data_IF_007561223836
#
_entry.id   IF_007561223836
#
_cell.length_a   1.000
_cell.length_b   1.000
_cell.length_c   1.000
_cell.angle_alpha   90.00
_cell.angle_beta   90.00
_cell.angle_gamma   90.00
#
_symmetry.space_group_name_H-M   'P 1'
#
loop_
_entity.id
_entity.type
_entity.pdbx_description
1 polymer ?
#
# COMPACT_ATOMS: atom_id res chain seq x y z
N UNK A 1 0.57 29.31 -8.69
CA UNK A 1 0.36 28.50 -9.88
C UNK A 1 -0.58 29.45 -10.60
N UNK A 2 -1.88 29.77 -9.77
CA UNK A 2 -3.00 30.11 -9.98
C UNK A 2 -2.59 31.30 -10.15
N UNK A 3 -1.64 32.59 -9.31
CA UNK A 3 -1.43 33.53 -9.33
C UNK A 3 -0.63 34.29 -10.61
N UNK A 4 0.06 33.36 -11.14
CA UNK A 4 1.00 33.47 -12.02
C UNK A 4 0.08 33.69 -13.50
N UNK A 5 -0.98 33.10 -13.73
CA UNK A 5 -1.55 33.58 -14.95
C UNK A 5 -2.58 33.96 -14.96
N UNK A 6 -3.11 34.67 -14.34
CA UNK A 6 -3.88 35.88 -14.06
C UNK A 6 -3.51 36.83 -14.29
N UNK A 7 -2.10 37.25 -13.71
CA UNK A 7 -1.01 38.70 -13.84
C UNK A 7 -0.74 38.57 -15.27
N UNK A 8 -1.13 37.54 -15.86
CA UNK A 8 -0.21 37.74 -17.71
C UNK A 8 -1.03 37.84 -18.58
N UNK A 9 -2.68 37.11 -18.54
CA UNK A 9 -3.11 37.46 -19.43
C UNK A 9 -3.76 39.05 -19.03
N UNK A 10 -4.39 39.52 -18.34
CA UNK A 10 -4.63 41.23 -18.13
C UNK A 10 -3.67 42.24 -18.51
N UNK A 11 -2.36 41.84 -18.70
CA UNK A 11 -1.51 42.40 -19.02
C UNK A 11 -1.13 42.89 -20.38
N UNK A 12 -1.45 41.59 -21.21
CA UNK A 12 -1.36 41.94 -23.04
C UNK A 12 -2.68 42.08 -23.42
N UNK A 13 -3.32 41.90 -23.08
CA UNK A 13 -4.94 42.87 -23.73
C UNK A 13 -5.23 44.45 -23.78
N UNK A 14 -5.18 44.47 -22.05
CA UNK A 14 -5.19 45.60 -22.05
C UNK A 14 -4.09 46.77 -22.51
N UNK A 15 -2.84 46.20 -22.44
CA UNK A 15 -1.42 46.49 -23.74
C UNK A 15 -1.64 46.82 -24.55
N UNK A 16 -2.16 46.36 -25.38
CA UNK A 16 -2.16 46.40 -26.94
C UNK A 16 -3.48 46.86 -27.47
N UNK A 17 -4.80 47.53 -26.94
CA UNK A 17 -5.66 48.69 -27.04
C UNK A 17 -5.49 49.67 -26.43
N UNK A 18 -4.82 50.08 -25.27
CA UNK A 18 -4.93 51.08 -24.75
C UNK A 18 -3.25 51.95 -24.79
N UNK A 19 -2.83 51.20 -25.68
CA UNK A 19 -1.29 51.78 -26.11
C UNK A 19 -0.98 52.66 -27.60
N UNK A 20 -2.02 52.44 -28.30
CA UNK A 20 -1.75 52.64 -29.78
C UNK A 20 -2.46 54.31 -29.49
N UNK A 21 -3.96 54.80 -29.28
CA UNK A 21 -4.35 56.25 -29.35
C UNK A 21 -3.84 56.93 -28.27
N UNK A 22 -3.91 56.59 -26.83
CA UNK A 22 -3.55 57.53 -25.89
C UNK A 22 -2.31 57.54 -25.61
N UNK A 23 -1.27 56.89 -26.64
CA UNK A 23 0.03 57.11 -26.42
C UNK A 23 0.86 58.01 -27.11
N UNK A 24 -0.29 58.41 -28.29
CA UNK A 24 0.24 59.27 -29.52
C UNK A 24 0.49 60.74 -29.01
N UNK A 25 -1.02 61.06 -28.54
CA UNK A 25 -0.37 62.65 -27.87
C UNK A 25 0.74 62.90 -26.62
N UNK A 26 1.23 61.63 -25.76
CA UNK A 26 1.63 61.54 -24.72
C UNK A 26 3.27 61.73 -25.50
N UNK A 27 3.64 60.63 -26.39
CA UNK A 27 4.89 60.54 -27.13
C UNK A 27 5.31 61.64 -27.58
N UNK A 28 4.42 62.68 -28.50
CA UNK A 28 5.07 63.68 -29.04
C UNK A 28 4.58 65.57 -27.95
N UNK A 29 4.04 65.10 -26.98
CA UNK A 29 3.85 66.08 -26.09
C UNK A 29 5.46 65.64 -25.19
N UNK A 30 5.73 64.53 -25.28
CA UNK A 30 7.48 64.50 -24.65
C UNK A 30 7.84 64.57 -25.72
N UNK A 31 8.50 64.70 -26.84
CA UNK A 31 9.44 65.36 -27.59
C UNK A 31 10.20 66.65 -27.28
N UNK A 32 11.24 66.99 -27.22
CA UNK A 32 11.70 68.15 -26.96
C UNK A 32 11.72 69.26 -28.61
N UNK A 33 11.86 69.98 -27.98
CA UNK A 33 11.75 71.13 -29.62
C UNK A 33 12.90 70.61 -30.78
N UNK A 34 13.79 70.26 -30.90
CA UNK A 34 14.60 69.70 -31.63
C UNK A 34 14.00 68.43 -32.36
N UNK A 35 13.58 67.49 -31.55
CA UNK A 35 13.23 65.86 -31.88
C UNK A 35 11.62 66.71 -32.45
N UNK A 36 10.86 67.68 -32.13
CA UNK A 36 9.95 67.58 -32.80
C UNK A 36 10.09 68.56 -34.26
N UNK A 37 10.76 69.35 -33.75
CA UNK A 37 11.33 69.55 -35.80
C UNK A 37 11.88 68.71 -36.64
N UNK A 38 12.89 67.95 -36.00
CA UNK A 38 12.74 66.21 -36.66
C UNK A 38 11.67 65.68 -37.14
N UNK A 39 10.89 65.85 -36.48
CA UNK A 39 9.73 64.71 -36.60
C UNK A 39 8.88 65.58 -37.48
N UNK A 40 8.65 66.72 -37.81
CA UNK A 40 7.70 67.38 -38.36
C UNK A 40 8.69 67.28 -39.85
N UNK A 41 9.94 67.21 -40.07
CA UNK A 41 10.58 67.39 -41.62
C UNK A 41 10.59 65.90 -41.71
N UNK A 42 10.38 64.63 -41.33
CA UNK A 42 10.41 63.18 -41.71
C UNK A 42 8.25 63.31 -41.65
N UNK A 43 7.32 63.50 -41.33
CA UNK A 43 6.15 63.83 -41.27
C UNK A 43 5.60 64.46 -42.57
N UNK A 44 6.50 65.29 -42.89
CA UNK A 44 6.78 66.43 -43.99
C UNK A 44 6.81 65.72 -45.36
N UNK A 45 8.02 64.72 -45.20
CA UNK A 45 9.09 64.22 -46.40
C UNK A 45 8.31 62.87 -46.42
N UNK A 46 7.30 62.06 -45.64
CA UNK A 46 6.90 61.16 -46.04
C UNK A 46 5.06 61.65 -46.75
N UNK A 47 4.63 62.78 -46.44
CA UNK A 47 3.24 63.19 -47.20
C UNK A 47 4.16 63.51 -48.57
N UNK A 48 4.72 64.35 -48.27
CA UNK A 48 5.35 64.91 -50.13
C UNK A 48 5.63 63.82 -50.89
N UNK A 49 6.21 62.73 -50.09
CA UNK A 49 6.45 61.16 -51.29
C UNK A 49 5.05 60.85 -51.60
N UNK A 50 4.55 60.92 -50.71
CA UNK A 50 2.77 60.15 -51.11
C UNK A 50 2.02 60.92 -52.13
N UNK A 51 1.98 62.39 -52.03
CA UNK A 51 1.46 63.06 -53.36
C UNK A 51 2.15 62.92 -54.41
N UNK A 52 3.15 63.28 -54.61
CA UNK A 52 4.70 63.29 -55.70
C UNK A 52 3.71 61.79 -56.75
N UNK A 53 3.76 60.82 -55.97
CA UNK A 53 4.09 59.86 -56.28
C UNK A 53 2.46 59.40 -57.00
N UNK A 54 1.04 60.00 -56.35
CA UNK A 54 -0.12 60.65 -56.85
C UNK A 54 -0.49 61.26 -57.67
N UNK A 55 0.16 62.22 -57.50
CA UNK A 55 0.17 63.49 -58.86
C UNK A 55 0.76 62.53 -60.17
N UNK A 56 1.61 61.85 -60.22
CA UNK A 56 2.62 61.12 -61.39
C UNK A 56 1.42 59.87 -61.49
N UNK A 57 0.60 59.35 -60.89
CA UNK A 57 -0.61 58.48 -61.19
C UNK A 57 -1.56 59.13 -62.07
N UNK A 58 -2.16 60.40 -61.21
CA UNK A 58 -3.27 61.32 -61.87
C UNK A 58 -2.96 61.57 -63.29
N UNK A 59 -1.74 62.15 -63.32
CA UNK A 59 -1.30 62.13 -64.85
C UNK A 59 -1.16 61.30 -65.74
N UNK A 60 -1.14 60.16 -65.48
CA UNK A 60 -1.18 59.05 -66.27
C UNK A 60 -2.61 58.28 -67.14
N UNK A 61 -3.24 58.77 -65.94
CA UNK A 61 -4.59 58.25 -65.70
C UNK A 61 -6.01 59.01 -66.25
N UNK A 62 -5.67 59.68 -66.82
CA UNK A 62 -6.87 60.66 -67.14
C UNK A 62 -8.25 60.43 -68.13
N UNK A 63 -8.20 59.37 -67.47
CA UNK A 63 -9.40 58.76 -68.69
C UNK A 63 -10.29 57.84 -67.67
N UNK A 64 -10.31 57.79 -66.51
CA UNK A 64 -11.27 56.91 -65.47
C UNK A 64 -11.93 58.45 -64.04
N UNK A 65 -13.54 58.53 -64.41
CA UNK A 65 -13.97 59.06 -62.96
C UNK A 65 -13.50 58.71 -61.80
N UNK A 66 -12.62 58.14 -61.13
CA UNK A 66 -11.45 57.65 -59.95
C UNK A 66 -10.70 58.85 -59.48
N UNK A 67 -10.74 59.98 -60.73
CA UNK A 67 -10.08 61.00 -60.39
C UNK A 67 -10.27 62.65 -59.83
N UNK A 68 -11.76 62.44 -59.18
CA UNK A 68 -12.66 63.23 -58.15
C UNK A 68 -12.00 63.37 -56.63
N UNK A 69 -12.29 61.87 -55.95
CA UNK A 69 -12.05 61.76 -55.01
C UNK A 69 -10.61 61.85 -54.61
N UNK A 70 -9.36 60.96 -55.25
CA UNK A 70 -8.00 61.53 -55.40
C UNK A 70 -7.68 62.49 -55.47
N UNK A 71 -8.28 63.52 -56.11
CA UNK A 71 -7.86 65.37 -55.86
C UNK A 71 -8.84 65.89 -54.60
N UNK A 72 -9.64 65.46 -54.37
CA UNK A 72 -10.32 65.66 -52.87
C UNK A 72 -9.26 65.34 -51.74
N UNK A 73 -8.49 64.16 -52.33
CA UNK A 73 -7.79 63.51 -51.10
C UNK A 73 -6.23 63.97 -51.06
N UNK A 74 -5.84 64.24 -52.27
CA UNK A 74 -4.38 65.15 -52.48
C UNK A 74 -4.81 66.66 -52.11
N UNK A 75 -5.86 66.94 -51.97
CA UNK A 75 -5.62 68.97 -51.65
C UNK A 75 -5.96 68.52 -50.05
N UNK A 76 -6.45 67.57 -49.19
CA UNK A 76 -6.53 67.97 -47.87
C UNK A 76 -4.75 67.57 -47.34
N UNK A 77 -4.36 66.67 -47.89
CA UNK A 77 -2.78 66.36 -47.72
C UNK A 77 -1.65 67.58 -48.51
N UNK A 78 -2.06 68.43 -49.29
CA UNK A 78 -1.35 69.25 -49.52
C UNK A 78 -1.87 70.33 -48.47
N UNK A 79 -3.08 70.60 -47.57
CA UNK A 79 -3.13 71.86 -46.64
C UNK A 79 -2.03 71.28 -45.68
N UNK A 80 -2.48 69.75 -45.38
CA UNK A 80 -2.18 69.54 -44.50
C UNK A 80 -0.06 69.58 -44.13
N UNK A 81 0.00 69.79 -45.23
CA UNK A 81 1.78 69.93 -45.71
C UNK A 81 1.95 71.58 -45.53
N UNK A 82 0.94 72.21 -45.82
CA UNK A 82 1.00 73.14 -45.91
C UNK A 82 1.11 73.96 -44.45
N UNK A 83 0.13 73.30 -43.86
CA UNK A 83 -0.11 73.63 -42.20
C UNK A 83 1.43 73.37 -41.88
N UNK A 84 2.25 71.87 -41.76
CA UNK A 84 3.52 71.86 -41.16
C UNK A 84 4.70 72.30 -41.49
N UNK A 85 4.63 72.38 -43.03
CA UNK A 85 5.61 73.83 -43.77
C UNK A 85 5.41 75.38 -42.57
N UNK A 86 4.41 75.64 -42.19
CA UNK A 86 3.74 76.96 -41.72
C UNK A 86 4.88 76.41 -40.46
N UNK A 87 4.30 75.34 -39.73
CA UNK A 87 4.73 74.94 -38.28
C UNK A 87 6.54 75.05 -37.87
N UNK A 88 6.82 74.56 -38.81
CA UNK A 88 8.85 74.18 -39.10
C UNK A 88 9.05 75.97 -39.31
N UNK A 89 8.16 76.81 -40.20
CA UNK A 89 9.29 77.71 -40.22
C UNK A 89 8.89 78.66 -39.05
N UNK A 90 7.47 78.70 -38.63
CA UNK A 90 7.43 79.32 -36.71
C UNK A 90 8.72 78.86 -36.12
N UNK A 91 8.98 77.31 -35.87
CA UNK A 91 9.15 76.88 -34.99
C UNK A 91 10.96 77.09 -35.24
N UNK A 92 11.56 77.71 -36.39
CA UNK A 92 12.62 77.73 -37.10
C UNK A 92 12.82 79.83 -36.37
N UNK A 93 11.96 79.99 -36.92
CA UNK A 93 12.02 81.80 -36.34
C UNK A 93 12.32 82.21 -34.77
N UNK A 94 11.29 81.30 -34.05
CA UNK A 94 11.16 81.26 -32.37
C UNK A 94 12.48 80.97 -31.72
N UNK A 95 14.29 81.57 -32.14
CA UNK A 95 15.02 81.73 -31.72
C UNK A 95 15.54 81.67 -30.12
N UNK A 96 14.61 81.66 -29.79
CA UNK A 96 14.64 82.15 -28.00
C UNK A 96 14.95 80.59 -27.49
N UNK A 97 16.09 80.32 -26.69
CA UNK A 97 16.04 78.64 -25.75
C UNK A 97 15.31 79.05 -24.42
N UNK A 98 14.85 79.87 -23.98
CA UNK A 98 14.22 79.26 -22.88
C UNK A 98 12.64 79.76 -22.29
N UNK A 99 11.72 79.57 -23.46
CA UNK A 99 10.49 80.44 -23.18
C UNK A 99 9.56 79.60 -23.43
N UNK A 100 9.29 78.70 -21.85
CA UNK A 100 8.88 77.85 -21.54
C UNK A 100 6.80 77.75 -21.97
N UNK A 101 6.61 79.43 -22.56
CA UNK A 101 5.61 79.50 -23.02
C UNK A 101 5.29 79.18 -24.58
N UNK A 102 5.93 79.53 -25.69
CA UNK A 102 6.37 79.32 -26.71
C UNK A 102 5.72 77.62 -26.71
N UNK A 103 6.20 76.88 -25.80
CA UNK A 103 5.97 74.93 -26.23
C UNK A 103 3.82 75.12 -25.91
N UNK A 104 3.64 75.73 -25.24
CA UNK A 104 2.19 75.83 -25.03
C UNK A 104 1.43 75.83 -26.22
N UNK A 105 1.62 77.44 -26.45
CA UNK A 105 0.99 77.89 -27.79
C UNK A 105 0.98 77.21 -29.11
N UNK A 106 2.07 76.73 -28.89
CA UNK A 106 2.29 75.70 -30.14
C UNK A 106 2.19 73.96 -29.76
N UNK A 107 1.62 73.59 -28.93
CA UNK A 107 1.30 72.84 -28.87
C UNK A 107 -0.37 72.78 -28.98
N UNK A 108 -0.80 73.68 -29.02
CA UNK A 108 -2.25 74.10 -29.38
C UNK A 108 -2.46 73.80 -30.44
N UNK A 109 -1.93 74.75 -31.68
CA UNK A 109 -1.87 74.75 -33.03
C UNK A 109 -1.48 73.11 -33.53
N UNK A 110 -0.16 72.37 -32.79
CA UNK A 110 0.14 71.14 -33.11
C UNK A 110 -1.38 70.19 -32.93
N UNK A 111 -1.99 70.08 -32.16
CA UNK A 111 -3.46 69.71 -31.76
C UNK A 111 -4.06 69.87 -32.83
N UNK A 112 -4.51 71.14 -33.78
CA UNK A 112 -5.41 70.87 -34.63
C UNK A 112 -4.80 69.84 -35.66
N UNK A 113 -3.60 69.82 -36.13
CA UNK A 113 -2.80 68.89 -36.92
C UNK A 113 -3.10 67.60 -36.67
N UNK A 114 -3.26 67.28 -35.17
CA UNK A 114 -3.48 65.63 -34.69
C UNK A 114 -4.57 65.58 -35.01
N UNK A 115 -5.41 65.96 -35.24
CA UNK A 115 -6.89 65.86 -35.03
C UNK A 115 -7.94 65.77 -36.09
N UNK A 116 -6.92 65.75 -37.64
CA UNK A 116 -6.67 65.39 -38.74
C UNK A 116 -6.66 63.62 -39.09
N UNK A 117 -7.56 62.95 -39.36
CA UNK A 117 -7.72 61.77 -39.67
C UNK A 117 -6.89 60.91 -40.64
N UNK A 118 -5.54 61.03 -40.57
CA UNK A 118 -4.33 60.76 -41.73
C UNK A 118 -3.38 59.63 -40.90
N UNK A 119 -2.88 59.09 -41.54
CA UNK A 119 -2.26 58.21 -40.58
C UNK A 119 -0.59 59.22 -40.45
N UNK A 120 -0.20 59.03 -39.62
CA UNK A 120 1.48 59.40 -39.08
C UNK A 120 2.54 58.78 -39.97
N UNK A 121 3.52 59.33 -40.21
CA UNK A 121 4.58 58.38 -40.06
C UNK A 121 5.46 57.64 -39.52
N UNK A 122 5.06 57.63 -38.52
CA UNK A 122 5.36 57.03 -37.15
C UNK A 122 4.31 55.85 -36.78
N UNK A 123 3.19 56.14 -37.19
CA UNK A 123 2.46 54.55 -37.19
C UNK A 123 2.54 53.44 -37.75
N UNK A 124 2.46 52.04 -37.12
CA UNK A 124 2.79 51.19 -37.04
C UNK A 124 2.16 50.72 -38.79
N UNK A 125 0.89 51.27 -39.21
CA UNK A 125 0.55 51.13 -40.61
C UNK A 125 0.85 51.78 -41.47
N UNK A 126 1.86 52.57 -41.31
CA UNK A 126 1.97 53.68 -41.86
C UNK A 126 2.45 53.38 -43.69
N UNK A 127 3.61 52.26 -43.70
CA UNK A 127 3.93 52.18 -44.78
C UNK A 127 3.61 51.07 -45.70
N UNK A 128 2.40 50.49 -44.51
CA UNK A 128 0.89 49.71 -45.61
C UNK A 128 0.50 50.40 -46.41
N UNK A 129 -0.02 51.49 -45.51
CA UNK A 129 -0.60 52.65 -46.33
C UNK A 129 -0.24 53.50 -47.28
N UNK A 130 0.84 54.22 -47.23
CA UNK A 130 2.05 55.02 -48.24
C UNK A 130 1.68 53.02 -49.55
N UNK A 131 2.28 52.00 -49.04
CA UNK A 131 2.30 51.05 -50.38
C UNK A 131 0.61 51.05 -51.09
N UNK A 132 -0.32 51.03 -50.16
CA UNK A 132 -1.79 51.52 -50.88
C UNK A 132 -1.68 52.75 -51.57
N UNK A 133 -1.21 53.82 -51.10
CA UNK A 133 -1.72 55.03 -51.75
C UNK A 133 -0.10 54.76 -53.33
N UNK A 134 1.04 53.98 -53.05
CA UNK A 134 1.30 53.78 -54.42
C UNK A 134 0.91 52.81 -55.50
N UNK A 135 -0.37 51.78 -54.54
CA UNK A 135 -0.70 51.06 -55.84
C UNK A 135 -2.52 51.57 -56.17
N UNK A 136 -2.57 53.03 -56.07
CA UNK A 136 -3.60 53.15 -56.34
C UNK A 136 -4.81 52.98 -55.42
N UNK A 137 -4.77 52.37 -54.58
CA UNK A 137 -6.07 51.80 -53.71
C UNK A 137 -5.99 52.92 -52.28
N UNK A 138 -5.41 54.43 -51.99
CA UNK A 138 -5.52 55.29 -51.25
C UNK A 138 -6.89 55.40 -50.68
N UNK A 139 -8.36 55.35 -51.36
CA UNK A 139 -9.69 55.57 -50.78
C UNK A 139 -9.61 54.74 -49.65
N UNK A 140 -9.28 53.24 -50.48
CA UNK A 140 -9.85 52.53 -49.18
C UNK A 140 -8.73 52.15 -47.89
N UNK A 141 -7.42 52.58 -48.39
CA UNK A 141 -6.59 52.76 -47.20
C UNK A 141 -7.06 53.70 -46.09
N UNK A 142 -7.75 54.29 -46.59
CA UNK A 142 -7.90 55.84 -45.85
C UNK A 142 -9.16 55.41 -45.27
N UNK A 143 -9.86 54.68 -45.59
CA UNK A 143 -11.28 54.24 -45.30
C UNK A 143 -11.13 53.26 -44.03
N UNK A 144 -10.32 52.06 -44.26
CA UNK A 144 -9.99 51.24 -43.57
C UNK A 144 -8.87 51.87 -41.98
N UNK A 145 -8.00 52.61 -42.43
CA UNK A 145 -7.68 53.35 -41.40
C UNK A 145 -8.10 54.22 -40.42
N UNK A 146 -9.69 55.03 -40.96
CA UNK A 146 -10.30 55.76 -40.13
C UNK A 146 -11.24 55.15 -39.11
N UNK A 147 -11.66 53.53 -40.13
CA UNK A 147 -12.64 52.65 -39.19
C UNK A 147 -11.12 51.70 -38.23
N UNK A 148 -10.82 51.65 -38.42
CA UNK A 148 -9.87 50.66 -37.32
C UNK A 148 -9.47 52.11 -36.25
N UNK A 149 -8.97 53.12 -36.45
CA UNK A 149 -8.86 54.11 -35.36
C UNK A 149 -9.74 54.83 -34.62
N UNK A 150 -11.37 54.70 -35.46
CA UNK A 150 -12.59 55.15 -34.91
C UNK A 150 -13.21 53.67 -33.94
N UNK A 151 -13.21 52.76 -33.93
CA UNK A 151 -13.72 51.64 -33.77
C UNK A 151 -12.84 51.08 -32.46
N UNK A 152 -11.15 51.45 -32.45
CA UNK A 152 -10.66 51.41 -30.93
C UNK A 152 -11.51 52.04 -29.93
N UNK A 153 -12.98 52.03 -29.76
CA UNK A 153 -13.62 52.82 -28.71
C UNK A 153 -13.80 51.67 -27.67
N UNK A 154 -13.88 52.47 -26.56
CA UNK A 154 -13.60 51.44 -25.07
C UNK A 154 -14.84 50.33 -25.06
N UNK A 155 -15.91 50.85 -25.74
CA UNK A 155 -16.92 50.14 -25.36
C UNK A 155 -17.29 48.55 -26.30
N UNK A 156 -15.44 48.04 -26.99
CA UNK A 156 -15.89 47.11 -27.72
C UNK A 156 -14.63 46.28 -26.94
N UNK A 157 -14.17 46.39 -26.53
CA UNK A 157 -13.28 46.05 -25.67
C UNK A 157 -13.80 45.73 -24.43
N UNK A 158 -14.18 46.72 -23.47
CA UNK A 158 -14.98 46.08 -22.28
C UNK A 158 -15.70 44.83 -22.20
N UNK A 159 -16.27 44.77 -23.52
CA UNK A 159 -17.24 43.34 -23.36
C UNK A 159 -16.89 42.06 -23.94
N UNK A 160 -15.24 42.29 -24.23
CA UNK A 160 -14.46 41.18 -24.02
C UNK A 160 -13.85 40.71 -23.46
N UNK A 161 -13.73 42.19 -22.17
CA UNK A 161 -12.55 41.90 -20.82
C UNK A 161 -13.56 41.46 -20.24
N UNK A 162 -15.06 41.57 -19.69
CA UNK A 162 -15.72 41.30 -18.29
C UNK A 162 -16.12 39.73 -18.86
N UNK A 163 -16.30 39.34 -20.28
CA UNK A 163 -16.59 38.00 -20.54
C UNK A 163 -15.26 36.66 -20.32
N UNK A 164 -14.27 37.38 -20.26
CA UNK A 164 -12.45 36.15 -20.22
C UNK A 164 -12.66 36.43 -18.39
N UNK A 165 -13.13 37.36 -18.31
CA UNK A 165 -12.99 37.47 -16.63
C UNK A 165 -14.04 36.29 -15.79
N UNK A 166 -15.30 36.62 -16.21
CA UNK A 166 -16.35 35.87 -16.02
C UNK A 166 -15.76 34.40 -15.70
N UNK A 167 -15.38 33.72 -17.63
CA UNK A 167 -14.64 32.11 -17.68
C UNK A 167 -14.06 31.66 -17.28
N UNK A 168 -12.73 32.67 -16.63
CA UNK A 168 -11.59 32.57 -16.02
C UNK A 168 -12.15 32.19 -13.85
N UNK A 169 -12.93 33.14 -13.58
CA UNK A 169 -13.86 33.19 -12.51
C UNK A 169 -14.14 31.46 -12.39
N UNK A 170 -15.05 31.03 -13.43
CA UNK A 170 -15.62 29.80 -13.48
C UNK A 170 -14.99 28.52 -13.88
N UNK A 171 -13.80 28.77 -14.00
CA UNK A 171 -12.79 28.05 -14.42
C UNK A 171 -11.80 27.80 -13.30
N UNK A 172 -11.42 28.48 -12.70
CA UNK A 172 -10.66 28.48 -11.30
C UNK A 172 -11.12 28.14 -10.34
N UNK A 173 -12.85 28.02 -10.07
CA UNK A 173 -14.12 27.70 -9.26
C UNK A 173 -14.03 25.96 -9.55
N UNK A 174 -13.99 25.92 -10.81
CA UNK A 174 -13.73 24.11 -11.10
C UNK A 174 -12.87 23.68 -10.68
N UNK A 175 -11.35 23.68 -10.82
CA UNK A 175 -10.51 23.50 -10.60
C UNK A 175 -10.00 23.10 -9.01
N UNK A 176 -10.66 24.67 -8.25
CA UNK A 176 -10.53 24.16 -6.75
C UNK A 176 -11.80 23.35 -6.62
N UNK A 177 -12.74 23.14 -7.19
CA UNK A 177 -13.81 22.09 -6.15
C UNK A 177 -12.93 20.56 -6.54
N UNK A 178 -12.67 20.82 -8.32
CA UNK A 178 -12.05 19.12 -8.38
C UNK A 178 -10.79 19.25 -7.37
N UNK A 179 -10.29 20.01 -7.20
CA UNK A 179 -8.75 19.57 -5.92
C UNK A 179 -8.99 18.91 -5.13
N UNK A 180 -10.28 19.71 -4.25
CA UNK A 180 -10.61 19.73 -3.13
C UNK A 180 -11.30 18.04 -3.09
N UNK A 181 -12.09 17.34 -4.04
CA UNK A 181 -12.59 16.17 -4.68
C UNK A 181 -11.36 15.27 -4.26
N UNK A 182 -10.03 15.39 -5.08
CA UNK A 182 -9.32 14.92 -5.45
C UNK A 182 -8.06 14.59 -3.69
N UNK A 183 -8.40 15.72 -3.53
CA UNK A 183 -7.70 15.05 -1.92
C UNK A 183 -8.31 14.67 -0.78
N UNK A 184 -9.99 14.58 -0.73
CA UNK A 184 -11.20 14.25 -0.38
C UNK A 184 -10.69 12.30 -0.46
N UNK A 185 -10.49 12.50 -1.92
CA UNK A 185 -10.33 10.86 -2.04
C UNK A 185 -9.36 9.93 -1.88
N UNK A 186 -8.26 10.82 -2.05
CA UNK A 186 -6.90 10.84 -1.57
C UNK A 186 -6.62 10.08 -0.06
N UNK A 187 -7.40 11.49 0.95
CA UNK A 187 -7.50 10.90 2.50
C UNK A 187 -7.79 9.98 2.54
N UNK A 188 -9.84 9.57 1.91
CA UNK A 188 -10.39 8.57 2.17
C UNK A 188 -9.77 7.29 1.99
N UNK A 189 -8.91 7.32 0.75
CA UNK A 189 -7.96 5.94 0.45
C UNK A 189 -7.10 5.54 1.27
N UNK A 190 -6.39 6.77 1.66
CA UNK A 190 -5.02 6.56 2.67
C UNK A 190 -5.59 5.94 4.03
N UNK A 191 -6.84 6.44 4.66
CA UNK A 191 -7.27 5.79 5.63
C UNK A 191 -7.78 4.25 5.47
N UNK A 192 -8.37 3.81 4.23
CA UNK A 192 -9.11 2.41 3.71
C UNK A 192 -7.62 1.49 4.33
N UNK A 193 -6.79 2.15 3.23
CA UNK A 193 -5.04 1.50 2.95
C UNK A 193 -4.80 1.48 4.30
N UNK A 194 -4.41 2.19 5.29
CA UNK A 194 -3.73 2.12 6.75
C UNK A 194 -4.85 1.11 7.37
N UNK A 195 -6.04 1.26 7.08
CA UNK A 195 -7.11 0.33 8.10
C UNK A 195 -6.75 -1.17 7.79
N UNK A 196 -6.76 -1.49 5.84
CA UNK A 196 -6.32 -2.59 5.56
C UNK A 196 -4.83 -2.92 6.36
N UNK A 197 -3.72 -2.11 6.64
CA UNK A 197 -2.92 -2.98 7.40
C UNK A 197 -2.44 -3.24 7.97
N UNK A 198 -3.62 -2.15 9.14
CA UNK A 198 -3.59 -2.65 10.68
C UNK A 198 -4.16 -3.87 10.74
N UNK A 199 -5.18 -3.95 9.95
CA UNK A 199 -6.65 -5.31 10.23
C UNK A 199 -5.23 -6.59 9.41
N UNK A 200 -4.87 -6.62 8.36
CA UNK A 200 -3.56 -7.31 8.26
C UNK A 200 -2.50 -7.54 9.22
N UNK A 201 -2.19 -6.74 9.58
CA UNK A 201 -1.07 -6.91 11.06
C UNK A 201 -1.68 -7.97 12.02
N UNK A 202 -2.50 -7.63 12.14
CA UNK A 202 -3.70 -7.63 13.45
C UNK A 202 -3.53 -9.95 12.90
N UNK A 203 -4.38 -9.98 11.94
CA UNK A 203 -4.40 -11.26 11.16
C UNK A 203 -3.18 -12.16 11.21
N UNK A 204 -2.15 -11.12 10.46
CA UNK A 204 -0.98 -12.23 10.86
C UNK A 204 -0.47 -12.60 12.46
N UNK A 205 -0.73 -11.35 13.25
CA UNK A 205 -0.17 -12.20 14.35
C UNK A 205 -1.08 -12.92 15.04
N UNK A 206 -2.29 -13.00 15.20
CA UNK A 206 -3.16 -14.11 15.40
C UNK A 206 -2.72 -15.31 14.49
N UNK A 207 -2.33 -15.84 12.92
CA UNK A 207 -2.06 -16.60 12.62
C UNK A 207 -0.60 -17.08 13.38
N UNK A 208 0.34 -15.94 13.54
CA UNK A 208 1.79 -16.44 14.11
C UNK A 208 2.09 -16.56 15.69
N UNK A 209 0.63 -16.34 16.78
CA UNK A 209 0.93 -16.45 17.92
C UNK A 209 0.05 -18.26 17.88
N UNK A 210 -1.38 -18.49 16.93
CA UNK A 210 -1.53 -19.78 16.57
C UNK A 210 -0.31 -20.96 16.33
N UNK A 211 0.09 -20.72 15.24
CA UNK A 211 1.34 -21.43 14.81
C UNK A 211 2.09 -21.95 15.66
N UNK A 212 2.85 -20.87 16.63
CA UNK A 212 3.74 -20.65 17.72
C UNK A 212 3.20 -21.61 18.53
N UNK A 213 2.32 -21.69 19.22
CA UNK A 213 1.44 -22.58 20.19
C UNK A 213 0.99 -23.51 19.72
N UNK A 214 1.12 -23.83 18.20
CA UNK A 214 0.55 -25.37 17.34
C UNK A 214 1.84 -25.83 17.73
N UNK A 215 3.14 -25.46 17.38
CA UNK A 215 4.33 -25.97 17.60
C UNK A 215 5.06 -26.12 19.07
N UNK A 216 4.56 -25.15 19.72
CA UNK A 216 4.67 -25.71 21.05
C UNK A 216 4.04 -26.75 21.30
N UNK A 217 2.72 -26.74 21.48
CA UNK A 217 2.11 -27.81 21.94
C UNK A 217 2.01 -29.45 21.22
N UNK A 218 3.47 -28.87 19.88
CA UNK A 218 2.89 -30.60 19.41
C UNK A 218 4.22 -31.43 20.13
N UNK A 219 5.12 -30.62 20.69
CA UNK A 219 6.14 -31.20 21.56
C UNK A 219 5.74 -32.44 22.66
N UNK A 220 5.05 -31.66 24.08
CA UNK A 220 4.24 -32.55 24.68
C UNK A 220 3.36 -33.84 23.84
N UNK A 221 2.94 -33.61 23.08
CA UNK A 221 2.13 -34.55 22.57
C UNK A 221 2.78 -35.88 21.63
N UNK A 222 3.81 -35.25 21.69
CA UNK A 222 5.02 -36.01 20.77
C UNK A 222 5.69 -36.99 21.27
N UNK A 223 6.03 -36.23 22.76
CA UNK A 223 6.80 -37.05 23.97
C UNK A 223 5.95 -38.41 24.75
N UNK A 224 4.48 -37.71 24.64
CA UNK A 224 3.24 -39.22 25.18
C UNK A 224 3.41 -39.94 24.24
N UNK A 225 3.39 -39.75 22.30
CA UNK A 225 3.19 -40.83 21.72
C UNK A 225 4.29 -41.64 21.09
N UNK A 226 5.45 -41.03 21.93
CA UNK A 226 7.11 -41.63 21.27
C UNK A 226 6.77 -42.93 22.90
N UNK A 227 6.40 -42.11 24.18
CA UNK A 227 6.03 -43.07 25.31
C UNK A 227 5.35 -44.17 25.47
N UNK A 228 4.01 -44.30 24.26
CA UNK A 228 3.25 -44.95 24.48
C UNK A 228 3.78 -45.81 23.62
N UNK A 229 4.24 -45.72 22.50
CA UNK A 229 5.04 -46.63 21.55
C UNK A 229 6.23 -47.28 22.29
N UNK A 230 7.15 -47.12 23.43
CA UNK A 230 7.66 -47.88 23.68
C UNK A 230 7.11 -48.84 25.07
N UNK A 231 6.22 -48.26 25.66
CA UNK A 231 5.48 -49.23 26.66
C UNK A 231 4.73 -50.43 25.82
N UNK A 232 4.33 -49.90 24.89
CA UNK A 232 3.29 -51.06 23.84
C UNK A 232 4.13 -51.95 23.46
N UNK A 233 5.91 -52.05 23.21
CA UNK A 233 6.88 -52.58 22.62
C UNK A 233 7.14 -53.38 23.68
N UNK A 234 7.41 -52.72 24.97
CA UNK A 234 8.03 -53.81 26.32
C UNK A 234 6.27 -54.17 26.74
N UNK A 235 5.77 -54.16 26.57
CA UNK A 235 4.37 -54.67 26.92
C UNK A 235 4.52 -56.41 26.07
N UNK A 236 4.29 -56.35 24.33
CA UNK A 236 4.67 -57.52 23.78
C UNK A 236 5.48 -57.89 23.85
N UNK A 237 7.25 -57.31 24.31
CA UNK A 237 8.36 -58.11 24.87
C UNK A 237 8.10 -59.30 26.21
N UNK A 238 7.45 -58.37 27.19
CA UNK A 238 7.13 -59.26 28.25
C UNK A 238 5.82 -60.24 27.93
N UNK A 239 5.20 -60.28 26.95
CA UNK A 239 4.15 -61.13 27.12
C UNK A 239 4.47 -62.12 25.74
N UNK A 240 5.53 -62.04 25.25
CA UNK A 240 6.41 -62.83 24.58
C UNK A 240 7.51 -63.53 25.53
N UNK A 241 7.83 -63.17 26.49
CA UNK A 241 8.59 -63.61 27.90
C UNK A 241 7.60 -64.62 28.41
N UNK A 242 6.92 -64.03 28.71
CA UNK A 242 6.18 -64.99 30.15
C UNK A 242 5.20 -66.29 28.67
N UNK A 243 4.70 -66.02 27.46
CA UNK A 243 4.84 -67.47 26.75
C UNK A 243 5.81 -68.19 26.23
N UNK A 244 7.13 -67.74 26.41
CA UNK A 244 8.05 -68.35 26.35
C UNK A 244 8.52 -69.14 27.27
N UNK A 245 7.86 -68.63 28.79
CA UNK A 245 8.56 -69.19 30.04
C UNK A 245 7.14 -70.46 30.33
N UNK A 246 6.63 -70.13 30.04
CA UNK A 246 5.51 -71.12 30.40
C UNK A 246 5.68 -72.45 29.42
N UNK A 247 6.14 -72.15 28.00
CA UNK A 247 6.32 -73.05 27.19
C UNK A 247 7.43 -74.21 27.59
N UNK A 248 8.95 -73.47 28.20
CA UNK A 248 9.78 -73.71 28.83
C UNK A 248 8.85 -74.71 30.35
N UNK A 249 8.33 -73.80 30.49
CA UNK A 249 7.85 -75.02 32.85
C UNK A 249 7.25 -76.13 31.91
N UNK A 250 6.31 -76.09 31.06
CA UNK A 250 5.55 -77.19 30.32
C UNK A 250 6.57 -78.24 29.90
N UNK A 251 7.39 -77.83 29.08
CA UNK A 251 8.27 -79.22 28.71
C UNK A 251 9.15 -79.70 29.70
N UNK A 252 9.64 -79.04 30.93
CA UNK A 252 10.75 -79.35 31.41
C UNK A 252 9.63 -80.28 32.55
N UNK A 253 8.60 -79.82 32.89
CA UNK A 253 8.06 -80.49 33.88
C UNK A 253 7.67 -81.63 33.02
N UNK A 254 7.25 -81.94 32.16
CA UNK A 254 6.59 -83.12 31.36
C UNK A 254 8.00 -83.61 31.15
N UNK A 255 9.30 -83.69 30.58
CA UNK A 255 10.12 -83.89 30.73
C UNK A 255 11.11 -84.49 32.68
N UNK A 256 10.37 -83.54 33.63
CA UNK A 256 10.84 -84.26 34.80
C UNK A 256 9.54 -85.48 35.09
N UNK A 257 8.46 -85.36 34.86
CA UNK A 257 7.32 -86.26 35.21
C UNK A 257 7.97 -87.55 34.13
N UNK A 258 8.01 -87.45 33.07
CA UNK A 258 8.67 -88.28 32.18
C UNK A 258 9.58 -89.69 32.30
N UNK A 259 10.73 -88.87 33.01
CA UNK A 259 11.75 -89.37 33.71
C UNK A 259 11.89 -89.76 35.14
N UNK A 260 10.84 -89.41 35.87
CA UNK A 260 10.48 -90.32 37.34
C UNK A 260 9.18 -91.55 36.80
N UNK A 261 8.50 -91.37 35.83
CA UNK A 261 7.92 -92.47 35.08
C UNK A 261 8.95 -93.41 34.86
N UNK A 262 9.47 -93.51 33.89
CA UNK A 262 10.59 -94.50 33.34
C UNK A 262 11.53 -94.97 34.77
N UNK A 263 12.02 -93.82 35.15
CA UNK A 263 12.50 -94.97 36.48
C UNK A 263 12.25 -95.10 37.84
N UNK A 264 10.17 -94.78 37.56
CA UNK A 264 9.26 -95.59 38.73
C UNK A 264 9.38 -96.87 39.25
N UNK A 265 8.83 -97.47 40.24
CA UNK A 265 8.19 -98.25 40.81
C UNK A 265 6.68 -98.83 40.59
N UNK A 266 6.18 -99.45 40.02
CA UNK A 266 4.62 -99.69 39.49
C UNK A 266 4.39 -100.11 41.09
N UNK A 267 3.27 -99.41 41.92
CA UNK A 267 2.44 -100.19 42.46
C UNK A 267 1.30 -99.68 42.14
N UNK A 268 0.35 -100.94 42.35
CA UNK A 268 -1.15 -101.10 42.35
C UNK A 268 -1.90 -100.31 43.56
N UNK A 269 -2.57 -99.27 43.47
CA UNK A 269 -3.63 -98.55 44.42
C UNK A 269 -5.03 -98.44 43.83
N UNK A 270 -5.64 -99.22 44.92
CA UNK A 270 -7.14 -99.86 43.65
C UNK A 270 -7.40 -100.12 42.82
N UNK A 271 -6.40 -100.81 41.90
CA UNK A 271 -6.62 -102.03 40.59
C UNK A 271 -6.55 -100.90 39.58
N UNK A 272 -5.54 -99.52 39.75
CA UNK A 272 -5.18 -98.23 38.86
C UNK A 272 -3.38 -98.81 39.02
N UNK A 273 -2.90 -98.84 38.12
CA UNK A 273 -1.61 -98.98 37.84
C UNK A 273 -0.51 -97.38 37.79
N UNK A 274 -0.50 -97.42 39.45
CA UNK A 274 0.32 -95.41 39.51
C UNK A 274 1.89 -95.81 39.53
N UNK A 275 2.98 -95.41 38.95
CA UNK A 275 4.04 -95.11 38.58
C UNK A 275 4.45 -94.41 40.02
N UNK A 276 4.33 -94.47 40.79
CA UNK A 276 4.91 -93.56 42.16
C UNK A 276 6.61 -93.00 42.06
N UNK A 277 7.04 -91.87 42.27
CA UNK A 277 8.58 -91.41 41.91
C UNK A 277 9.03 -92.21 42.81
N UNK A 278 10.64 -92.82 42.66
CA UNK A 278 11.22 -93.93 43.32
C UNK A 278 11.70 -93.16 44.61
N UNK A 279 11.70 -91.92 44.45
CA UNK A 279 12.22 -90.94 46.08
C UNK A 279 11.53 -89.52 46.33
N UNK A 280 11.39 -89.80 47.43
CA UNK A 280 10.87 -88.47 47.97
C UNK A 280 11.49 -86.91 47.22
N UNK A 281 12.79 -86.94 46.87
CA UNK A 281 13.30 -86.17 45.95
C UNK A 281 12.71 -85.70 44.73
N UNK A 282 12.51 -86.95 44.20
CA UNK A 282 12.01 -86.54 42.75
C UNK A 282 10.25 -85.38 42.93
N UNK A 283 9.42 -85.75 43.42
CA UNK A 283 8.23 -85.48 44.17
C UNK A 283 8.30 -83.98 44.62
N UNK A 284 9.78 -83.35 45.31
CA UNK A 284 9.96 -81.97 45.89
C UNK A 284 10.86 -81.45 44.61
N UNK A 285 11.53 -82.28 43.68
CA UNK A 285 11.74 -81.47 42.50
C UNK A 285 10.63 -80.71 41.78
N UNK A 286 9.35 -81.62 41.71
CA UNK A 286 8.26 -81.60 40.65
C UNK A 286 7.74 -80.10 41.06
N UNK A 287 7.78 -80.40 42.76
CA UNK A 287 6.84 -79.23 43.05
C UNK A 287 7.42 -77.89 43.56
N UNK A 288 9.17 -77.84 43.39
CA UNK A 288 9.69 -76.80 43.46
C UNK A 288 9.68 -76.28 41.45
N UNK A 289 9.71 -77.35 40.61
CA UNK A 289 9.54 -76.13 39.58
C UNK A 289 8.28 -76.06 39.08
N UNK A 290 7.49 -76.82 39.60
CA UNK A 290 5.89 -76.05 39.06
C UNK A 290 5.99 -74.67 40.04
N UNK A 291 5.97 -74.83 40.77
CA UNK A 291 5.55 -73.45 41.83
C UNK A 291 7.06 -72.35 40.90
N UNK A 292 7.70 -72.60 41.12
CA UNK A 292 9.18 -71.68 40.38
C UNK A 292 8.82 -71.44 38.90
N UNK A 293 7.79 -72.02 38.37
CA UNK A 293 7.18 -71.86 37.01
C UNK A 293 6.15 -70.68 36.59
N UNK A 294 5.06 -71.11 37.96
CA UNK A 294 3.62 -70.41 37.65
C UNK A 294 4.22 -69.13 38.61
N UNK A 295 5.31 -68.47 39.42
CA UNK A 295 5.55 -67.63 40.11
C UNK A 295 6.46 -66.83 39.02
N UNK A 296 7.32 -67.25 38.10
CA UNK A 296 8.06 -66.65 37.41
C UNK A 296 6.76 -65.95 36.30
N UNK A 297 6.17 -66.83 35.73
CA UNK A 297 5.26 -66.66 34.66
C UNK A 297 4.06 -65.34 35.28
N UNK A 298 3.71 -65.73 36.65
CA UNK A 298 3.27 -64.12 36.67
C UNK A 298 3.66 -63.27 37.56
N UNK A 299 5.60 -63.10 37.46
CA UNK A 299 6.39 -61.83 37.24
C UNK A 299 5.95 -61.21 35.78
N UNK A 300 6.08 -62.45 34.55
CA UNK A 300 6.17 -61.57 33.45
C UNK A 300 4.98 -61.03 32.88
N UNK A 301 3.47 -61.44 33.28
CA UNK A 301 2.50 -60.88 33.48
C UNK A 301 2.05 -59.92 34.06
N UNK A 302 2.96 -60.07 35.27
CA UNK A 302 2.56 -58.34 35.87
C UNK A 302 2.86 -57.28 35.45
N UNK A 303 4.41 -57.74 35.10
CA UNK A 303 4.94 -56.63 34.13
C UNK A 303 4.58 -55.99 32.60
N UNK A 304 3.75 -57.29 32.03
CA UNK A 304 2.81 -56.88 31.34
C UNK A 304 2.08 -56.08 31.05
N UNK A 305 1.15 -56.11 32.19
CA UNK A 305 0.27 -55.29 32.46
C UNK A 305 0.38 -54.44 33.05
N UNK A 306 1.57 -54.06 33.91
CA UNK A 306 1.75 -53.04 33.93
C UNK A 306 2.63 -51.86 32.90
N UNK A 307 3.24 -52.35 32.20
CA UNK A 307 3.27 -51.39 30.61
C UNK A 307 1.81 -51.34 30.07
N UNK A 308 0.80 -52.13 30.03
CA UNK A 308 -0.50 -51.96 29.18
C UNK A 308 -1.25 -50.88 29.83
N UNK A 309 -0.92 -50.91 31.28
CA UNK A 309 -1.77 -49.57 32.14
C UNK A 309 -0.61 -48.29 31.85
N UNK A 310 0.23 -48.10 31.82
CA UNK A 310 1.53 -47.27 31.26
C UNK A 310 1.23 -46.69 29.71
N UNK A 311 0.78 -47.51 28.82
CA UNK A 311 0.57 -47.27 27.29
C UNK A 311 -0.89 -46.65 27.49
N UNK A 312 -2.19 -47.12 28.16
CA UNK A 312 -3.20 -46.59 28.50
C UNK A 312 -3.35 -45.28 28.90
N UNK A 313 -2.35 -44.82 30.01
CA UNK A 313 -1.95 -43.75 30.76
C UNK A 313 -1.87 -42.30 29.66
N UNK A 314 -0.89 -43.11 28.80
CA UNK A 314 0.02 -42.15 27.89
C UNK A 314 -0.77 -41.82 26.93
N UNK A 315 -2.02 -42.95 26.51
CA UNK A 315 -3.14 -42.61 25.08
C UNK A 315 -3.90 -41.38 26.14
N UNK A 316 -4.27 -41.17 27.24
CA UNK A 316 -5.23 -40.64 28.01
C UNK A 316 -4.65 -39.42 27.70
N UNK A 317 -3.38 -39.18 28.40
CA UNK A 317 -2.79 -37.51 28.31
C UNK A 317 -2.41 -37.24 26.81
N UNK A 318 -1.95 -37.97 25.66
CA UNK A 318 -1.88 -37.40 24.60
C UNK A 318 -3.44 -37.53 24.06
N UNK A 319 -4.33 -38.12 24.20
CA UNK A 319 -5.58 -37.47 23.95
C UNK A 319 -6.37 -35.95 24.16
N UNK A 320 -5.96 -35.93 25.46
CA UNK A 320 -6.30 -35.10 26.36
C UNK A 320 -5.66 -33.54 25.74
N UNK A 321 -4.05 -33.91 25.42
CA UNK A 321 -3.18 -32.82 25.04
C UNK A 321 -3.65 -32.33 24.06
N UNK A 322 -4.32 -33.04 22.80
CA UNK A 322 -4.82 -32.86 21.80
C UNK A 322 -6.27 -32.21 21.58
N UNK A 323 -7.18 -32.81 22.45
CA UNK A 323 -8.86 -32.31 22.24
C UNK A 323 -8.30 -30.28 23.10
N UNK A 324 -7.29 -30.44 24.09
CA UNK A 324 -6.92 -28.79 24.50
C UNK A 324 -6.30 -28.09 23.56
N UNK A 325 -5.56 -28.73 22.59
CA UNK A 325 -4.94 -27.79 21.76
C UNK A 325 -6.27 -27.38 20.53
N UNK A 326 -7.47 -28.38 20.28
CA UNK A 326 -8.58 -28.00 19.29
C UNK A 326 -9.15 -27.53 20.01
N UNK A 327 -9.45 -27.41 21.16
CA UNK A 327 -9.99 -26.61 21.59
C UNK A 327 -9.55 -25.11 21.84
N UNK A 328 -8.65 -24.77 22.08
CA UNK A 328 -8.13 -23.70 21.91
C UNK A 328 -7.58 -22.87 20.72
N UNK A 329 -7.50 -23.98 19.91
CA UNK A 329 -7.45 -23.10 18.48
C UNK A 329 -9.00 -23.13 17.75
N UNK A 330 -9.91 -23.46 18.32
CA UNK A 330 -11.44 -23.49 18.15
C UNK A 330 -11.95 -22.07 18.63
N UNK A 331 -11.35 -21.97 19.82
CA UNK A 331 -12.57 -20.93 20.61
C UNK A 331 -11.24 -19.79 21.43
N UNK A 332 -11.18 -18.86 21.18
CA UNK A 332 -10.17 -17.64 21.41
C UNK A 332 -10.30 -17.18 22.88
N UNK A 333 -11.27 -17.86 23.52
CA UNK A 333 -11.83 -17.24 24.91
C UNK A 333 -12.01 -18.35 25.85
N UNK A 334 -11.45 -19.45 25.82
CA UNK A 334 -11.34 -20.64 27.38
C UNK A 334 -10.99 -19.62 28.34
N UNK A 335 -11.61 -19.42 29.38
CA UNK A 335 -11.13 -19.14 30.20
C UNK A 335 -10.14 -19.53 30.98
N UNK A 336 -9.52 -18.53 31.48
CA UNK A 336 -8.06 -19.28 32.00
C UNK A 336 -8.30 -20.22 33.15
N UNK A 337 -9.33 -20.45 34.03
CA UNK A 337 -9.73 -21.70 34.88
C UNK A 337 -9.84 -22.62 34.52
N UNK A 338 -10.37 -22.69 33.02
CA UNK A 338 -10.33 -24.08 32.26
C UNK A 338 -8.95 -24.42 31.98
N UNK A 339 -8.02 -23.76 31.83
CA UNK A 339 -6.94 -23.95 31.54
C UNK A 339 -5.78 -24.46 32.77
N UNK A 340 -6.11 -23.94 33.72
CA UNK A 340 -5.95 -24.44 35.28
C UNK A 340 -6.38 -25.93 35.93
N UNK A 341 -7.74 -25.96 35.16
CA UNK A 341 -8.37 -27.46 35.68
C UNK A 341 -7.27 -28.68 34.51
N UNK A 342 -7.25 -28.07 33.52
CA UNK A 342 -6.59 -29.00 32.28
C UNK A 342 -5.52 -29.08 32.82
N UNK A 343 -4.66 -28.21 33.34
CA UNK A 343 -3.07 -28.67 34.19
C UNK A 343 -3.14 -29.42 35.40
N UNK A 344 -4.23 -29.52 36.06
CA UNK A 344 -4.35 -29.98 37.47
C UNK A 344 -4.74 -31.78 36.61
N UNK A 345 -5.59 -31.98 35.98
CA UNK A 345 -5.80 -33.05 35.18
C UNK A 345 -4.79 -33.78 34.69
N UNK A 346 -4.04 -32.95 33.65
CA UNK A 346 -3.00 -33.32 33.19
C UNK A 346 -1.54 -34.31 33.90
N UNK A 347 -1.03 -33.22 34.95
CA UNK A 347 -0.25 -33.69 36.40
C UNK A 347 -1.00 -34.96 36.88
N UNK A 348 -2.01 -34.94 37.35
CA UNK A 348 -2.13 -36.46 38.22
C UNK A 348 -1.26 -36.88 38.40
N UNK A 349 -0.55 -37.57 39.36
CA UNK A 349 0.11 -38.45 39.97
C UNK A 349 -0.86 -39.57 39.61
N UNK A 350 -0.30 -41.11 38.78
CA UNK A 350 -0.53 -42.58 38.11
C UNK A 350 -0.83 -43.15 39.55
N UNK A 351 -1.73 -43.67 40.08
CA UNK A 351 -1.43 -44.86 41.04
C UNK A 351 -1.12 -45.77 40.20
N UNK A 352 0.03 -46.12 39.39
CA UNK A 352 0.55 -47.15 39.41
C UNK A 352 1.90 -47.90 40.34
N UNK A 353 1.05 -48.17 41.56
CA UNK A 353 1.45 -48.84 42.82
C UNK A 353 1.77 -50.50 41.84
N UNK A 354 2.52 -50.99 41.01
CA UNK A 354 2.55 -52.16 41.12
C UNK A 354 3.00 -53.02 42.74
N UNK A 355 1.55 -53.60 43.50
CA UNK A 355 1.56 -53.51 44.53
C UNK A 355 2.30 -54.70 44.98
N UNK A 356 2.97 -54.58 46.12
CA UNK A 356 4.19 -55.28 46.53
C UNK A 356 4.11 -56.30 47.01
N UNK A 357 2.47 -56.88 47.39
CA UNK A 357 2.15 -57.37 48.31
C UNK A 357 2.27 -58.58 47.76
N UNK A 358 2.90 -59.11 46.42
CA UNK A 358 2.86 -60.46 46.25
C UNK A 358 4.06 -60.74 45.13
N UNK A 359 5.04 -60.51 45.50
CA UNK A 359 6.33 -60.20 44.64
C UNK A 359 7.21 -61.83 45.30
N UNK A 360 6.65 -62.31 46.54
CA UNK A 360 7.44 -63.59 46.57
C UNK A 360 6.41 -64.73 46.78
N UNK A 361 6.85 -65.76 46.30
CA UNK A 361 5.85 -66.89 46.81
C UNK A 361 6.04 -67.13 48.65
N UNK A 362 4.77 -67.54 49.49
CA UNK A 362 5.16 -67.89 50.87
C UNK A 362 5.67 -68.90 51.20
N UNK A 363 6.99 -69.61 50.77
CA UNK A 363 8.13 -70.66 50.77
C UNK A 363 8.27 -69.98 52.51
N UNK A 364 8.68 -68.77 52.75
CA UNK A 364 9.27 -68.43 53.64
C UNK A 364 8.75 -68.89 54.61
N UNK A 365 6.97 -68.19 54.89
CA UNK A 365 5.96 -69.19 55.58
C UNK A 365 5.87 -70.60 56.12
N UNK A 366 6.00 -71.34 54.89
CA UNK A 366 5.75 -72.82 54.80
C UNK A 366 7.11 -73.50 55.02
N UNK A 367 8.06 -72.82 55.10
CA UNK A 367 9.45 -73.38 56.16
C UNK A 367 9.50 -73.44 57.07
N UNK A 368 8.71 -71.70 57.83
CA UNK A 368 8.48 -71.69 58.89
C UNK A 368 7.90 -72.84 59.85
N UNK A 369 6.66 -72.61 59.22
CA UNK A 369 5.56 -73.98 60.07
C UNK A 369 6.40 -75.76 59.87
N UNK A 370 7.29 -75.96 59.12
CA UNK A 370 8.05 -77.38 58.99
C UNK A 370 9.44 -77.69 59.96
N UNK A 371 9.81 -76.40 59.81
CA UNK A 371 10.98 -76.16 60.51
C UNK A 371 10.07 -76.01 62.57
N UNK A 372 9.29 -75.55 62.68
CA UNK A 372 8.44 -75.22 63.80
C UNK A 372 7.82 -76.30 63.70
N UNK A 373 7.29 -77.10 63.06
CA UNK A 373 6.73 -78.69 63.05
C UNK A 373 7.60 -79.83 63.73
N UNK A 374 9.21 -79.91 63.65
CA UNK A 374 10.41 -80.56 63.43
C UNK A 374 10.97 -80.43 64.71
N UNK A 375 10.28 -79.09 65.50
CA UNK A 375 11.29 -78.69 66.44
C UNK A 375 10.15 -79.26 67.58
N UNK A 376 9.24 -79.93 68.02
CA UNK A 376 8.25 -80.11 68.87
C UNK A 376 8.53 -82.12 69.20
N UNK A 377 9.38 -82.61 69.44
CA UNK A 377 9.24 -83.97 69.61
C UNK A 377 8.70 -84.32 71.36
N UNK A 378 7.61 -84.79 71.39
CA UNK A 378 7.04 -85.35 72.27
C UNK A 378 7.97 -85.83 73.45
N UNK A 379 8.86 -85.38 74.36
CA UNK A 379 8.56 -85.76 75.76
C UNK A 379 7.21 -86.53 76.14
N UNK A 380 6.95 -87.56 76.04
CA UNK A 380 6.20 -88.62 76.96
C UNK A 380 6.89 -89.33 78.00
N UNK A 381 6.42 -89.47 78.92
CA UNK A 381 6.78 -90.44 79.97
C UNK A 381 7.86 -90.47 81.08
N UNK A 382 7.60 -90.35 81.93
CA UNK A 382 8.46 -90.31 83.27
C UNK A 382 7.68 -90.16 84.59
#
# INVERSE_FOLDING_TARGET
>A
MSSYLESNADSVVTALGKSLLKNRHDRIHALNRSELHDWFKEEFSYWENIIQVMNEKDQAHKRVQIASTNRFFIQQISDYCTQLSRMTTELEKNTSPNDENVHSEMWEKVKIIYDINLPKHDDPLAEDFKYACYSGVAASAIYTYRIISVAADPFYLRGYEEKVEANLASLSERIDKNVREVLQDFSDKEKIINDSVVSGKDHIEKIVSAATAAVSLSEPVKFWEERKGLHNINAKKYGKYASISAMIFSILLGVTIGYEYVSGVPRNFWGFEFTLPKTLSGIAMILLVSTAGIWCTRIFVKLMMANLTLETESIERATMIKTFVAMKAAESSIAQEAELLFYTTLFRPSNNLISEESTAPEFGKILETILKTKGDKPTGAG
#
